data_IF_628322597434
#
_entry.id   IF_628322597434
#
_cell.length_a   1.000
_cell.length_b   1.000
_cell.length_c   1.000
_cell.angle_alpha   90.00
_cell.angle_beta   90.00
_cell.angle_gamma   90.00
#
_symmetry.space_group_name_H-M   'P 1'
#
loop_
_entity.id
_entity.type
_entity.pdbx_description
1 polymer ?
#
# COMPACT_ATOMS: atom_id res chain seq x y z
N UNK A 1 -47.58 31.69 16.94
CA UNK A 1 -46.51 32.91 16.65
C UNK A 1 -45.25 31.31 16.74
N UNK A 2 -44.52 31.24 15.92
CA UNK A 2 -43.46 30.67 16.25
C UNK A 2 -41.93 30.94 16.72
N UNK A 3 -41.69 29.66 17.51
CA UNK A 3 -40.12 30.03 17.62
C UNK A 3 -40.00 28.62 17.93
N UNK A 4 -39.18 27.55 16.75
CA UNK A 4 -37.85 27.46 16.56
C UNK A 4 -36.95 27.85 17.24
N UNK A 5 -35.94 26.54 17.01
CA UNK A 5 -34.21 26.62 17.49
C UNK A 5 -33.86 26.22 18.52
N UNK A 6 -33.63 24.99 18.89
CA UNK A 6 -32.36 24.59 19.56
C UNK A 6 -31.99 23.36 18.90
N UNK A 7 -31.91 23.54 17.49
CA UNK A 7 -31.16 22.47 17.06
C UNK A 7 -29.61 22.41 17.22
N UNK A 8 -29.65 20.85 16.72
CA UNK A 8 -28.08 20.23 16.25
C UNK A 8 -27.09 20.35 17.50
N UNK A 9 -26.61 19.25 18.02
CA UNK A 9 -25.20 18.73 18.90
C UNK A 9 -25.94 17.09 17.96
N UNK A 10 -25.92 17.07 16.81
CA UNK A 10 -25.96 16.12 15.74
C UNK A 10 -24.10 15.97 15.63
N UNK A 11 -23.25 15.27 16.72
CA UNK A 11 -22.24 14.88 16.16
C UNK A 11 -22.05 13.84 14.56
N UNK A 12 -21.69 14.58 13.56
CA UNK A 12 -21.94 13.40 12.67
C UNK A 12 -20.79 12.76 12.93
N UNK A 13 -20.52 11.70 12.83
CA UNK A 13 -19.92 10.70 13.00
C UNK A 13 -20.88 10.21 11.16
N UNK A 14 -19.81 10.54 10.29
CA UNK A 14 -20.00 10.19 9.09
C UNK A 14 -19.33 9.11 9.21
N UNK A 15 -20.22 8.09 8.87
CA UNK A 15 -20.04 6.22 8.82
C UNK A 15 -20.13 6.23 7.47
N UNK A 16 -19.22 6.75 6.39
CA UNK A 16 -19.22 6.60 4.57
C UNK A 16 -19.76 5.40 4.93
N UNK A 17 -20.37 4.84 4.20
CA UNK A 17 -21.07 3.37 3.85
C UNK A 17 -19.76 2.48 3.17
N UNK A 18 -19.45 2.00 3.77
CA UNK A 18 -18.40 0.69 3.16
C UNK A 18 -19.03 0.10 2.38
N UNK A 19 -20.01 0.67 1.33
CA UNK A 19 -20.54 0.37 0.59
C UNK A 19 -19.88 0.25 -0.66
N UNK A 20 -19.37 1.06 -1.11
CA UNK A 20 -19.73 2.25 -1.79
C UNK A 20 -17.86 2.25 -2.31
N UNK A 21 -17.02 1.86 -2.43
CA UNK A 21 -15.23 1.90 -2.98
C UNK A 21 -15.83 1.08 -3.98
N UNK A 22 -15.74 1.27 -5.52
CA UNK A 22 -15.76 0.57 -6.78
C UNK A 22 -14.64 -0.35 -6.51
N UNK A 23 -14.89 -1.57 -6.53
CA UNK A 23 -13.91 -2.59 -7.13
C UNK A 23 -11.99 -2.01 -7.42
N UNK A 24 -11.58 -1.73 -6.73
CA UNK A 24 -10.31 -1.49 -7.13
C UNK A 24 -9.40 -2.38 -7.99
N UNK A 25 -9.00 -2.22 -9.14
CA UNK A 25 -7.70 -3.14 -10.07
C UNK A 25 -6.50 -3.18 -8.56
N UNK A 26 -5.63 -4.17 -9.29
CA UNK A 26 -4.28 -4.19 -8.71
C UNK A 26 -3.36 -2.89 -9.14
N UNK A 27 -3.30 -2.30 -9.69
CA UNK A 27 -2.97 -1.33 -10.16
C UNK A 27 -3.62 -0.09 -9.41
N UNK A 28 -4.47 0.15 -9.12
CA UNK A 28 -5.31 1.05 -8.63
C UNK A 28 -5.24 0.93 -6.84
N UNK A 29 -4.82 -0.05 -6.35
CA UNK A 29 -4.41 -0.64 -4.72
C UNK A 29 -3.08 -0.20 -4.82
N UNK A 30 -2.28 -0.43 -6.02
CA UNK A 30 -0.72 0.07 -5.75
C UNK A 30 -0.94 1.21 -5.93
N UNK A 31 -1.21 2.33 -6.62
CA UNK A 31 -1.25 3.39 -6.71
C UNK A 31 -1.92 4.47 -5.45
N UNK A 32 -2.76 3.73 -5.00
CA UNK A 32 -3.25 4.13 -3.39
C UNK A 32 -2.15 4.36 -2.73
N UNK A 33 -1.53 3.14 -2.63
CA UNK A 33 0.03 2.79 -1.49
C UNK A 33 0.77 3.86 -1.92
N UNK A 34 1.07 4.10 -3.17
CA UNK A 34 2.22 5.09 -3.66
C UNK A 34 2.34 6.77 -2.99
N UNK A 35 0.20 6.95 -3.02
CA UNK A 35 -0.19 8.21 -2.96
C UNK A 35 0.03 8.37 -1.21
N UNK A 36 -0.22 7.47 -0.62
CA UNK A 36 -0.06 7.06 0.73
C UNK A 36 0.96 7.64 1.01
N UNK A 37 2.32 7.00 0.59
CA UNK A 37 3.49 7.08 1.24
C UNK A 37 4.22 8.81 0.57
N UNK A 38 3.59 8.94 -0.39
CA UNK A 38 3.58 10.65 -0.92
C UNK A 38 3.35 11.90 0.04
N UNK A 39 1.90 11.66 0.85
CA UNK A 39 1.34 12.12 2.02
C UNK A 39 2.63 12.76 3.01
N UNK A 40 3.55 12.21 3.36
CA UNK A 40 4.94 12.54 4.07
C UNK A 40 6.14 11.93 3.71
N UNK A 41 6.47 12.83 2.67
CA UNK A 41 7.27 12.08 1.39
C UNK A 41 8.57 12.53 2.52
N UNK A 42 8.89 12.87 3.42
CA UNK A 42 10.24 12.97 4.36
C UNK A 42 10.02 11.90 5.42
N UNK A 43 9.21 11.48 5.77
CA UNK A 43 9.01 10.31 7.10
C UNK A 43 10.19 9.29 6.55
N UNK A 44 10.87 8.89 7.88
CA UNK A 44 11.56 8.10 7.72
C UNK A 44 10.66 5.99 8.06
N UNK A 45 10.63 5.80 7.16
CA UNK A 45 10.45 4.66 7.32
C UNK A 45 11.40 3.08 7.44
N UNK A 46 10.86 2.44 8.29
CA UNK A 46 12.01 1.01 8.92
C UNK A 46 12.19 0.30 7.85
N UNK A 47 12.78 -0.40 7.24
CA UNK A 47 13.25 -1.87 6.55
C UNK A 47 12.94 -3.12 6.79
N UNK A 48 12.87 -4.31 6.51
CA UNK A 48 12.67 -5.54 7.23
C UNK A 48 13.85 -5.56 7.12
N UNK A 49 14.59 -6.32 7.72
CA UNK A 49 15.58 -7.05 7.50
C UNK A 49 15.66 -9.17 7.50
N UNK A 50 16.89 -9.11 6.65
CA UNK A 50 16.72 -10.33 6.51
C UNK A 50 15.82 -11.27 5.42
N UNK A 51 15.13 -10.07 5.16
CA UNK A 51 13.81 -10.83 4.30
C UNK A 51 14.61 -11.44 2.59
N UNK A 52 15.88 -11.37 2.59
CA UNK A 52 16.80 -11.65 1.59
C UNK A 52 17.26 -13.26 1.54
N UNK A 53 17.26 -13.52 3.10
CA UNK A 53 17.79 -15.02 4.07
C UNK A 53 16.61 -15.72 4.42
N UNK A 54 15.14 -15.06 4.39
CA UNK A 54 14.00 -15.63 5.09
C UNK A 54 14.17 -16.92 4.14
N UNK A 55 13.68 -17.92 4.71
CA UNK A 55 12.94 -19.31 3.77
C UNK A 55 11.31 -18.37 3.64
N UNK A 56 10.47 -18.53 2.94
CA UNK A 56 8.87 -18.71 2.52
C UNK A 56 8.00 -18.13 3.63
N UNK A 57 8.43 -19.40 4.62
CA UNK A 57 7.42 -18.90 5.83
C UNK A 57 7.80 -18.07 6.32
N UNK A 58 8.91 -17.94 6.55
CA UNK A 58 9.53 -17.18 7.92
C UNK A 58 9.67 -15.43 7.09
N UNK A 59 9.32 -15.25 5.97
CA UNK A 59 9.56 -14.21 5.25
C UNK A 59 7.97 -13.66 4.83
N UNK A 60 6.92 -14.75 4.90
CA UNK A 60 5.31 -14.36 4.26
C UNK A 60 4.97 -13.80 6.10
N UNK A 61 5.46 -14.16 6.87
CA UNK A 61 5.32 -13.86 8.66
C UNK A 61 5.82 -12.28 8.67
N UNK A 62 6.90 -11.47 8.11
CA UNK A 62 8.06 -10.54 8.65
C UNK A 62 7.18 -9.48 8.60
N UNK A 63 6.56 -8.82 9.31
CA UNK A 63 6.58 -7.47 9.60
C UNK A 63 7.40 -6.66 10.71
N UNK A 64 7.11 -5.28 10.59
CA UNK A 64 8.19 -4.30 11.27
C UNK A 64 7.27 -2.80 11.49
N UNK A 65 7.83 -2.20 12.53
CA UNK A 65 6.88 -1.23 12.88
C UNK A 65 7.12 0.39 12.10
N UNK A 66 6.18 1.00 11.66
CA UNK A 66 6.90 2.52 10.52
C UNK A 66 7.20 1.68 9.36
N UNK A 67 7.01 0.87 8.52
CA UNK A 67 7.04 0.53 7.43
C UNK A 67 6.62 0.67 6.45
N UNK A 68 7.22 0.64 5.25
CA UNK A 68 5.95 1.14 3.82
C UNK A 68 4.46 0.16 3.89
N UNK A 69 4.97 -1.09 4.82
CA UNK A 69 3.96 -2.13 5.13
C UNK A 69 2.95 -1.29 5.55
N UNK A 70 2.98 -0.96 7.07
CA UNK A 70 2.13 -0.08 8.06
C UNK A 70 1.75 1.21 7.65
N UNK A 71 2.12 1.74 6.49
CA UNK A 71 1.49 3.06 6.03
C UNK A 71 0.11 2.65 5.28
N UNK A 72 0.39 1.48 4.27
CA UNK A 72 -0.90 0.77 3.72
C UNK A 72 -1.47 0.35 4.51
N UNK A 73 -0.75 -0.26 5.58
CA UNK A 73 -1.94 -0.92 6.20
C UNK A 73 -3.08 0.16 7.56
N UNK A 74 -2.38 1.34 7.36
CA UNK A 74 -3.01 2.28 8.21
C UNK A 74 -4.43 2.88 7.73
N UNK A 75 -4.21 2.88 6.14
CA UNK A 75 -5.45 3.72 5.25
C UNK A 75 -6.44 2.53 5.47
N UNK A 76 -7.28 2.99 5.87
CA UNK A 76 -9.41 2.60 5.92
C UNK A 76 -9.49 2.00 4.85
N UNK A 77 -9.31 2.46 3.56
CA UNK A 77 -9.91 1.83 2.03
C UNK A 77 -9.11 0.89 1.66
N UNK A 78 -7.83 0.68 1.91
CA UNK A 78 -7.08 -0.21 1.53
C UNK A 78 -7.43 -1.46 2.72
N UNK A 79 -7.49 -1.62 3.85
CA UNK A 79 -8.22 -2.44 4.80
C UNK A 79 -9.67 -2.49 4.16
N UNK A 80 -10.57 -1.91 4.02
CA UNK A 80 -12.11 -1.83 3.31
C UNK A 80 -11.93 -3.09 2.23
N UNK A 81 -11.28 -2.98 1.44
CA UNK A 81 -10.78 -3.70 0.34
C UNK A 81 -10.27 -4.74 0.34
N UNK A 82 -9.65 -5.09 1.52
CA UNK A 82 -9.73 -6.81 2.07
C UNK A 82 -8.03 -6.50 2.54
N UNK A 83 -6.79 -5.61 2.54
CA UNK A 83 -5.98 -5.82 3.61
C UNK A 83 -6.15 -5.82 4.61
N UNK A 84 -5.45 -7.41 5.31
CA UNK A 84 -5.95 -7.39 6.72
C UNK A 84 -4.93 -7.25 7.13
N UNK A 85 -3.37 -6.97 7.30
CA UNK A 85 -2.30 -6.83 8.72
C UNK A 85 -1.02 -6.30 7.67
N UNK A 86 0.21 -5.57 7.76
CA UNK A 86 1.07 -5.08 7.35
C UNK A 86 2.45 -6.14 7.14
N UNK A 87 1.88 -7.61 7.01
CA UNK A 87 2.79 -9.01 6.83
C UNK A 87 3.39 -8.21 5.40
N UNK A 88 4.40 -8.81 5.41
CA UNK A 88 4.88 -9.14 4.48
C UNK A 88 4.55 -10.12 3.13
N UNK A 89 3.41 -11.22 4.04
CA UNK A 89 2.61 -12.20 3.13
C UNK A 89 1.03 -11.42 3.00
N UNK A 90 0.75 -10.96 3.39
CA UNK A 90 -0.66 -10.50 3.42
C UNK A 90 -0.10 -9.50 2.42
N UNK A 91 0.68 -8.43 1.87
CA UNK A 91 0.98 -7.36 0.91
C UNK A 91 1.50 -8.03 -0.34
N UNK A 92 2.07 -9.13 -0.07
CA UNK A 92 1.85 -9.89 -1.63
C UNK A 92 0.98 -10.41 -2.45
N UNK A 93 0.07 -10.70 -1.07
CA UNK A 93 -1.53 -11.24 -1.84
C UNK A 93 -2.05 -10.19 -2.14
N UNK A 94 -2.35 -9.26 -0.91
CA UNK A 94 -3.35 -7.98 -1.69
C UNK A 94 -2.98 -7.48 -2.78
N UNK A 95 -1.81 -7.11 -2.89
CA UNK A 95 -0.98 -6.59 -4.26
C UNK A 95 -0.83 -6.90 -5.37
N UNK A 96 -0.65 -8.29 -5.07
CA UNK A 96 -0.55 -9.29 -6.23
C UNK A 96 1.03 -9.01 -6.78
N UNK A 97 1.99 -8.66 -5.55
CA UNK A 97 3.36 -8.52 -5.97
C UNK A 97 3.89 -10.01 -5.84
N UNK A 98 4.81 -10.22 -7.12
CA UNK A 98 5.71 -10.97 -6.56
C UNK A 98 6.95 -10.93 -5.56
N UNK A 99 7.61 -11.87 -4.68
CA UNK A 99 8.59 -11.53 -3.88
C UNK A 99 9.84 -10.76 -4.61
N UNK A 100 10.08 -10.66 -5.28
CA UNK A 100 11.35 -9.61 -6.31
C UNK A 100 10.46 -7.97 -5.61
N UNK A 101 9.38 -8.12 -6.64
CA UNK A 101 9.28 -6.53 -6.38
C UNK A 101 9.13 -6.16 -4.69
N UNK A 102 8.33 -6.83 -3.91
CA UNK A 102 7.98 -6.74 -2.58
C UNK A 102 9.68 -6.57 -2.08
N UNK A 103 10.48 -7.13 -2.15
CA UNK A 103 11.64 -7.08 -1.22
C UNK A 103 12.36 -6.30 -1.73
N UNK A 104 12.48 -5.44 -3.51
CA UNK A 104 12.94 -4.17 -3.93
C UNK A 104 12.30 -3.09 -3.37
N UNK A 105 11.02 -2.96 -2.31
CA UNK A 105 10.61 -2.11 -1.64
C UNK A 105 10.68 -2.05 0.07
N UNK A 106 10.79 -3.07 0.08
CA UNK A 106 10.96 -3.00 2.09
C UNK A 106 12.18 -3.37 2.77
N UNK A 107 13.19 -4.26 1.99
CA UNK A 107 14.20 -4.79 2.21
C UNK A 107 15.18 -4.53 2.38
N UNK A 108 16.07 -4.50 3.91
CA UNK A 108 17.13 -3.24 4.23
C UNK A 108 18.65 -3.74 2.90
N UNK A 109 18.63 -4.86 2.55
CA UNK A 109 19.61 -4.87 1.80
C UNK A 109 19.54 -3.66 0.78
N UNK A 110 18.61 -2.94 -0.14
CA UNK A 110 18.33 -2.24 -0.96
C UNK A 110 18.23 -0.61 -0.32
N UNK A 111 18.09 -0.43 0.74
CA UNK A 111 17.85 0.85 1.81
C UNK A 111 18.51 1.25 2.72
N UNK A 112 19.46 0.25 3.27
CA UNK A 112 19.90 0.15 4.76
C UNK A 112 18.75 -0.36 5.92
N UNK A 113 18.91 0.36 7.01
CA UNK A 113 18.20 0.42 7.78
C UNK A 113 16.23 0.84 7.91
N UNK A 114 16.85 2.45 7.03
CA UNK A 114 15.71 3.01 7.11
C UNK A 114 15.33 3.83 5.56
N UNK A 115 14.50 4.26 5.00
CA UNK A 115 14.04 4.35 3.68
C UNK A 115 13.32 5.88 4.40
N UNK A 116 13.19 6.95 2.96
CA UNK A 116 12.56 7.90 3.04
C UNK A 116 11.23 7.18 2.46
N UNK A 117 9.74 7.88 2.79
CA UNK A 117 8.76 7.54 2.45
C UNK A 117 8.71 8.08 0.59
N UNK A 118 9.08 9.06 0.24
CA UNK A 118 9.42 9.23 -1.52
C UNK A 118 10.11 8.35 -2.07
N UNK A 119 11.31 7.66 -1.85
CA UNK A 119 11.91 6.44 -2.34
C UNK A 119 11.11 5.34 -2.70
N UNK A 120 10.48 5.09 -1.39
CA UNK A 120 9.89 4.05 -1.57
C UNK A 120 7.99 3.87 -1.82
N UNK A 121 7.62 5.26 -2.12
CA UNK A 121 6.88 5.86 -3.51
C UNK A 121 7.28 5.73 -4.65
N UNK A 122 8.23 5.90 -4.77
CA UNK A 122 8.82 5.76 -6.18
C UNK A 122 9.22 4.50 -6.76
N UNK A 123 9.51 3.46 -5.67
CA UNK A 123 9.70 2.11 -5.87
C UNK A 123 7.94 1.19 -6.28
N UNK A 124 7.09 1.56 -5.33
CA UNK A 124 6.16 1.06 -5.56
C UNK A 124 5.28 1.39 -7.12
N UNK A 125 5.20 2.83 -6.95
CA UNK A 125 4.54 3.28 -8.46
C UNK A 125 5.58 2.77 -10.21
N UNK A 126 6.96 2.48 -9.60
CA UNK A 126 7.22 1.87 -10.93
C UNK A 126 7.12 0.42 -11.26
N UNK A 127 6.27 -0.30 -10.14
CA UNK A 127 5.55 -1.72 -10.52
C UNK A 127 4.54 -1.42 -11.74
N UNK A 128 3.49 -0.20 -11.31
CA UNK A 128 2.45 -0.24 -12.32
C UNK A 128 2.99 0.46 -13.74
N UNK A 129 4.35 0.95 -13.40
CA UNK A 129 5.02 1.34 -14.95
C UNK A 129 5.46 0.34 -15.75
N UNK A 130 6.56 -0.56 -15.29
CA UNK A 130 7.05 -1.79 -15.88
C UNK A 130 5.66 -2.21 -16.56
N UNK A 131 4.78 -2.46 -15.47
CA UNK A 131 3.90 -3.48 -16.29
C UNK A 131 3.46 -2.66 -18.05
N UNK A 132 2.87 -1.39 -17.78
CA UNK A 132 2.77 -1.28 -19.55
C UNK A 132 3.30 -1.22 -19.87
N UNK A 133 4.81 -1.26 -20.10
CA UNK A 133 5.88 -1.46 -20.70
C UNK A 133 5.88 -3.12 -21.41
N UNK A 134 5.77 -3.97 -20.39
CA UNK A 134 5.44 -5.35 -20.92
C UNK A 134 4.10 -5.66 -21.45
N UNK A 135 2.88 -4.83 -21.34
CA UNK A 135 1.50 -4.39 -21.98
C UNK A 135 1.83 -4.49 -23.30
N UNK A 136 3.01 -3.48 -23.69
CA UNK A 136 2.93 -2.75 -25.03
C UNK A 136 3.65 -3.59 -25.83
N UNK A 137 5.05 -4.07 -25.32
CA UNK A 137 5.62 -5.05 -26.14
C UNK A 137 4.80 -6.82 -26.38
N UNK A 138 4.27 -6.98 -25.37
CA UNK A 138 2.78 -7.99 -25.95
C UNK A 138 2.64 -7.68 -27.31
N UNK A 139 1.60 -6.32 -26.77
CA UNK A 139 0.64 -5.97 -28.34
C UNK A 139 1.62 -5.95 -30.19
N UNK A 140 2.67 -5.96 -29.70
CA UNK A 140 3.66 -5.60 -31.17
C UNK A 140 4.40 -6.87 -31.30
N UNK A 141 4.22 -7.85 -30.86
CA UNK A 141 4.61 -9.56 -30.78
C UNK A 141 3.14 -10.34 -31.80
N UNK A 142 1.85 -9.62 -31.82
CA UNK A 142 0.73 -10.25 -32.10
C UNK A 142 0.52 -9.51 -33.36
N UNK A 143 1.11 -9.10 -34.09
CA UNK A 143 1.04 -8.58 -35.41
C UNK A 143 2.36 -9.04 -36.34
#
# INVERSE_FOLDING_TARGET
MKHQTLDQLQAVAEVESFAAYPAMTRNQRIERWAELLEQNPTRCLGALPGTEYMNREARDRSRGAGTPLTVAFEDPVLRAMGLNDDTYGEAKRFFELSDRQLHQIVCHCHVGATMQARWAAARVRGIVRGNRFVAWMKGLIVH
#
